data_IF_819507052798
#
_entry.id   IF_819507052798
#
_cell.length_a   1.000
_cell.length_b   1.000
_cell.length_c   1.000
_cell.angle_alpha   90.00
_cell.angle_beta   90.00
_cell.angle_gamma   90.00
#
_symmetry.space_group_name_H-M   'P 1'
#
loop_
_entity.id
_entity.type
_entity.pdbx_description
1 polymer ?
#
# COMPACT_ATOMS: atom_id res chain seq x y z
N UNK A 1 -23.27 -3.20 12.26
CA UNK A 1 -22.97 -4.12 12.12
C UNK A 1 -21.90 -3.83 10.54
N UNK A 2 -22.11 -3.48 9.61
CA UNK A 2 -21.88 -3.14 8.36
C UNK A 2 -20.24 -1.97 8.12
N UNK A 3 -20.66 -0.91 8.94
CA UNK A 3 -20.10 -0.07 9.53
C UNK A 3 -18.59 0.16 10.42
N UNK A 4 -18.63 -1.06 10.91
CA UNK A 4 -17.43 -1.99 11.90
C UNK A 4 -16.31 -2.72 10.95
N UNK A 5 -17.25 -3.15 10.44
CA UNK A 5 -16.37 -4.55 9.05
C UNK A 5 -15.87 -3.62 8.06
N UNK A 6 -16.39 -2.80 7.71
CA UNK A 6 -15.43 -1.54 6.84
C UNK A 6 -14.25 -0.95 7.49
N UNK A 7 -14.13 -0.60 8.74
CA UNK A 7 -13.12 -0.19 9.64
C UNK A 7 -12.08 -0.93 9.74
N UNK A 8 -12.34 -2.40 10.50
CA UNK A 8 -11.40 -3.40 10.45
C UNK A 8 -10.50 -4.15 9.42
N UNK A 9 -11.36 -4.24 8.27
CA UNK A 9 -11.51 -5.27 7.06
C UNK A 9 -10.20 -4.74 6.37
N UNK A 10 -9.44 -3.83 6.35
CA UNK A 10 -8.50 -3.21 5.70
C UNK A 10 -7.24 -3.34 6.48
N UNK A 11 -7.47 -3.33 7.66
CA UNK A 11 -6.27 -3.86 8.57
C UNK A 11 -6.33 -5.52 8.50
N UNK A 12 -7.23 -6.02 8.74
CA UNK A 12 -7.52 -7.38 8.87
C UNK A 12 -6.53 -8.37 7.39
N UNK A 13 -6.44 -7.69 6.46
CA UNK A 13 -6.35 -7.93 4.94
C UNK A 13 -4.40 -7.55 5.01
N UNK A 14 -4.44 -5.99 5.22
CA UNK A 14 -3.16 -6.04 5.31
C UNK A 14 -2.24 -7.16 6.88
N UNK A 15 -2.66 -7.46 7.48
CA UNK A 15 -1.84 -8.19 8.38
C UNK A 15 -1.88 -9.80 7.84
N UNK A 16 -2.93 -9.83 7.21
CA UNK A 16 -2.87 -11.33 6.17
C UNK A 16 -1.81 -11.26 5.11
N UNK A 17 -1.59 -10.15 4.31
CA UNK A 17 -1.03 -10.07 3.32
C UNK A 17 0.64 -10.10 3.68
N UNK A 18 0.87 -9.32 5.12
CA UNK A 18 1.99 -9.37 5.49
C UNK A 18 2.64 -10.97 6.34
N UNK A 19 1.35 -11.46 6.46
CA UNK A 19 1.58 -13.06 7.20
C UNK A 19 1.91 -13.72 6.08
N UNK A 20 1.22 -13.91 4.88
CA UNK A 20 1.23 -14.45 3.66
C UNK A 20 2.78 -14.44 3.22
N UNK A 21 3.12 -12.99 2.69
CA UNK A 21 4.16 -12.82 2.14
C UNK A 21 5.58 -13.36 3.00
N UNK A 22 5.55 -12.92 4.32
CA UNK A 22 6.71 -13.53 5.09
C UNK A 22 7.13 -15.02 5.26
N UNK A 23 5.69 -15.85 4.74
CA UNK A 23 5.83 -17.46 5.58
C UNK A 23 6.65 -18.08 3.87
N UNK A 24 6.18 -16.85 2.19
CA UNK A 24 6.89 -17.37 1.45
C UNK A 24 5.85 -18.70 1.08
N UNK A 25 4.90 -19.09 1.53
CA UNK A 25 4.00 -20.14 0.75
C UNK A 25 4.38 -20.48 -0.62
N UNK A 26 4.43 -21.75 -0.93
CA UNK A 26 4.51 -22.18 -2.23
C UNK A 26 3.12 -21.35 -2.94
N UNK A 27 2.27 -21.78 -2.76
CA UNK A 27 1.26 -20.57 -3.47
C UNK A 27 1.25 -19.56 -3.66
N UNK A 28 2.07 -18.68 -3.31
CA UNK A 28 2.20 -17.34 -4.07
C UNK A 28 3.14 -17.48 -5.47
N UNK A 29 3.43 -18.21 -5.47
CA UNK A 29 4.25 -18.12 -7.10
C UNK A 29 3.00 -18.91 -7.96
N UNK A 30 2.56 -19.41 -7.81
CA UNK A 30 0.67 -20.10 -8.28
C UNK A 30 -0.11 -18.86 -9.16
N UNK A 31 -0.51 -19.05 -10.61
CA UNK A 31 -1.18 -18.21 -11.07
C UNK A 31 -2.72 -18.45 -10.26
N UNK A 32 -3.01 -17.27 -10.65
CA UNK A 32 -4.35 -17.15 -9.76
C UNK A 32 -5.51 -17.38 -10.92
N UNK A 33 -4.77 -16.98 -12.10
CA UNK A 33 -6.15 -17.31 -13.42
C UNK A 33 -4.99 -17.75 -14.28
N UNK A 34 -4.66 -19.06 -14.84
CA UNK A 34 -3.68 -19.69 -15.70
C UNK A 34 -3.80 -19.09 -16.77
N UNK A 35 -4.67 -18.16 -17.51
CA UNK A 35 -4.23 -17.58 -18.92
C UNK A 35 -3.99 -16.39 -18.98
N UNK A 36 -3.94 -15.65 -17.35
CA UNK A 36 -3.40 -14.06 -17.26
C UNK A 36 -2.09 -14.40 -16.89
N UNK A 37 -1.56 -15.24 -16.14
CA UNK A 37 0.17 -15.63 -15.24
C UNK A 37 -0.41 -14.95 -14.10
N UNK A 38 -1.38 -14.46 -13.54
CA UNK A 38 -0.76 -13.34 -12.11
C UNK A 38 -0.87 -13.93 -11.20
N UNK A 39 0.19 -14.26 -10.58
CA UNK A 39 0.72 -15.04 -9.25
C UNK A 39 -0.25 -14.84 -8.17
N UNK A 40 -0.52 -15.59 -7.09
CA UNK A 40 -1.02 -15.04 -6.18
C UNK A 40 -0.55 -13.77 -4.69
N UNK A 41 0.92 -14.51 -4.95
CA UNK A 41 2.19 -13.17 -4.78
C UNK A 41 1.77 -12.44 -5.01
N UNK A 42 1.95 -11.91 -6.19
CA UNK A 42 1.73 -10.49 -6.70
C UNK A 42 -0.05 -9.87 -6.23
N UNK A 43 -0.85 -10.68 -6.66
CA UNK A 43 -2.20 -10.18 -5.72
C UNK A 43 -2.29 -9.41 -4.47
N UNK A 44 -1.73 -10.54 -3.82
CA UNK A 44 -1.24 -10.19 -2.13
C UNK A 44 -0.57 -9.06 -2.03
N UNK A 45 0.84 -8.68 -2.38
CA UNK A 45 1.41 -7.61 -2.27
C UNK A 45 0.81 -6.69 -3.22
N UNK A 46 0.18 -6.15 -3.98
CA UNK A 46 -0.85 -5.28 -4.51
C UNK A 46 -1.86 -5.27 -2.98
N UNK A 47 -2.70 -5.94 -2.82
CA UNK A 47 -3.66 -6.03 -1.69
C UNK A 47 -2.61 -5.49 -0.55
N UNK A 48 -1.63 -5.81 0.03
CA UNK A 48 -0.94 -5.03 1.14
C UNK A 48 -0.46 -4.14 1.17
N UNK A 49 -0.13 -3.24 -0.14
CA UNK A 49 0.37 -2.05 -0.46
C UNK A 49 -0.79 -1.13 -0.52
N UNK A 50 -1.85 -1.68 -1.22
CA UNK A 50 -3.30 -1.16 -1.20
C UNK A 50 -3.72 -0.32 0.49
N UNK A 51 -3.79 -1.83 1.00
CA UNK A 51 -4.53 -1.89 2.53
C UNK A 51 -3.89 -0.92 3.60
N UNK A 52 -3.05 -0.89 3.38
CA UNK A 52 -1.94 -0.17 4.24
C UNK A 52 -2.31 1.28 4.92
N UNK A 53 -2.17 2.27 3.21
CA UNK A 53 -2.85 3.45 3.86
C UNK A 53 -4.44 3.46 4.18
N UNK A 54 -5.19 2.70 3.43
CA UNK A 54 -6.46 2.40 3.48
C UNK A 54 -6.54 2.15 5.04
N UNK A 55 -5.88 1.70 5.64
CA UNK A 55 -6.38 0.78 7.02
C UNK A 55 -5.75 1.86 8.04
N UNK A 56 -5.59 3.06 7.73
CA UNK A 56 -4.83 3.89 8.40
C UNK A 56 -6.19 5.55 8.12
N UNK A 57 -6.09 5.26 6.82
CA UNK A 57 -7.74 6.03 6.57
C UNK A 57 -8.96 5.64 7.30
N UNK A 58 -9.59 4.54 7.42
CA UNK A 58 -10.54 3.83 7.45
C UNK A 58 -10.38 3.94 9.73
N UNK A 59 -9.40 3.16 10.00
CA UNK A 59 -8.97 3.07 11.41
C UNK A 59 -9.11 4.09 12.42
N UNK A 60 -8.00 4.97 11.84
CA UNK A 60 -7.66 6.39 12.65
C UNK A 60 -8.90 7.61 12.80
N UNK A 61 -9.63 7.32 13.93
CA UNK A 61 -10.74 8.54 13.74
C UNK A 61 -10.38 10.07 13.60
N UNK A 62 -9.65 10.35 13.65
CA UNK A 62 -9.16 11.72 13.65
C UNK A 62 -8.72 11.79 12.07
N UNK A 63 -8.56 10.89 10.99
CA UNK A 63 -7.88 11.30 10.16
C UNK A 63 -9.38 11.19 9.09
N UNK A 64 -10.02 9.87 9.45
CA UNK A 64 -11.45 9.68 9.12
C UNK A 64 -12.10 10.45 9.07
N UNK A 65 -12.42 11.65 10.56
CA UNK A 65 -13.36 12.47 10.27
C UNK A 65 -12.63 13.91 11.10
N UNK A 66 -11.52 14.71 10.04
CA UNK A 66 -10.87 15.63 10.45
C UNK A 66 -11.50 16.45 11.16
N UNK A 67 -10.75 17.18 12.34
CA UNK A 67 -11.56 18.56 13.03
C UNK A 67 -10.93 19.40 12.76
N UNK A 68 -9.62 19.44 12.23
CA UNK A 68 -8.73 20.30 12.38
C UNK A 68 -7.96 20.09 10.28
N UNK A 69 -7.53 21.86 10.31
CA UNK A 69 -6.46 21.86 8.95
C UNK A 69 -5.66 20.90 8.61
N UNK A 70 -5.24 20.71 9.71
CA UNK A 70 -3.66 19.67 9.62
C UNK A 70 -4.37 18.33 9.64
N UNK A 71 -5.22 17.95 10.22
CA UNK A 71 -6.14 16.31 9.71
C UNK A 71 -6.37 16.30 9.20
N UNK A 72 -7.11 17.23 8.02
CA UNK A 72 -7.80 17.46 6.75
C UNK A 72 -6.31 17.20 5.57
N UNK A 73 -5.14 17.41 5.71
CA UNK A 73 -4.21 17.29 5.34
C UNK A 73 -4.19 15.75 5.04
N UNK A 74 -3.34 15.40 6.22
CA UNK A 74 -3.09 14.26 6.45
C UNK A 74 -4.25 13.22 6.07
N UNK A 75 -5.53 13.43 5.86
CA UNK A 75 -6.49 12.64 5.51
C UNK A 75 -5.96 12.74 4.08
N UNK A 76 -5.80 13.68 3.11
CA UNK A 76 -5.47 13.63 1.95
C UNK A 76 -4.18 12.84 1.67
N UNK A 77 -3.59 13.00 2.28
CA UNK A 77 -1.97 12.59 1.67
C UNK A 77 -2.35 11.10 1.71
N UNK A 78 -2.83 10.68 3.15
CA UNK A 78 -3.37 9.04 3.39
C UNK A 78 -3.96 8.56 1.78
N UNK A 79 -5.32 9.53 1.55
CA UNK A 79 -5.93 9.15 0.23
C UNK A 79 -5.16 9.36 -1.17
N UNK A 80 -3.99 10.24 -1.38
CA UNK A 80 -3.23 9.85 -2.19
C UNK A 80 -2.67 8.72 -2.31
N UNK A 81 -1.90 8.41 -1.31
CA UNK A 81 -1.46 7.25 -1.19
C UNK A 81 -1.97 5.71 -1.35
N UNK A 82 -2.98 5.55 -1.12
CA UNK A 82 -4.22 4.28 -1.00
C UNK A 82 -4.22 4.44 -2.79
N UNK A 83 -4.98 5.54 -3.83
CA UNK A 83 -4.99 5.67 -4.87
C UNK A 83 -3.45 5.36 -5.59
N UNK A 84 -2.39 5.74 -5.29
CA UNK A 84 -0.99 5.14 -5.54
C UNK A 84 -1.10 3.91 -5.58
N UNK A 85 -1.54 3.36 -4.47
CA UNK A 85 -1.77 1.47 -3.76
C UNK A 85 -2.41 0.77 -4.79
N UNK A 86 -3.55 1.15 -5.20
CA UNK A 86 -4.43 0.88 -6.52
C UNK A 86 -3.94 0.76 -7.55
N UNK A 87 -3.44 1.67 -7.45
CA UNK A 87 -2.45 1.93 -9.25
C UNK A 87 -1.27 1.01 -9.51
N UNK A 88 -0.90 0.41 -8.59
CA UNK A 88 0.54 0.04 -7.89
C UNK A 88 0.44 -1.27 -9.15
N UNK A 89 -0.18 -2.09 -9.37
CA UNK A 89 -0.40 -2.92 -9.94
C UNK A 89 -0.51 -2.88 -11.49
N UNK A 90 -1.31 -1.83 -12.05
CA UNK A 90 -1.09 -1.54 -13.09
C UNK A 90 -0.05 -0.87 -13.76
N UNK A 91 0.39 -0.39 -12.62
CA UNK A 91 1.96 0.60 -13.31
C UNK A 91 2.99 -0.64 -13.33
N UNK A 92 2.72 -1.34 -12.22
CA UNK A 92 3.94 -2.62 -12.00
C UNK A 92 3.90 -3.43 -13.72
N UNK A 93 2.62 -3.67 -14.41
CA UNK A 93 2.36 -4.22 -15.28
C UNK A 93 2.79 -3.29 -16.88
N UNK A 94 2.66 -2.31 -16.61
CA UNK A 94 3.46 -1.48 -17.99
C UNK A 94 4.59 -1.07 -17.31
N UNK A 95 5.41 -1.33 -16.49
CA UNK A 95 6.87 -1.01 -16.24
C UNK A 95 7.71 -2.84 -16.65
N UNK A 96 6.95 -3.64 -16.36
CA UNK A 96 7.72 -5.02 -16.55
C UNK A 96 6.52 -5.66 -17.76
N UNK A 97 5.81 -5.95 -18.58
CA UNK A 97 5.15 -6.25 -19.53
C UNK A 97 4.56 -7.52 -19.10
N UNK A 98 4.45 -8.25 -17.78
CA UNK A 98 3.71 -9.28 -17.04
C UNK A 98 3.36 -9.04 -16.42
N UNK A 99 2.29 -9.89 -15.62
CA UNK A 99 1.82 -10.07 -14.22
C UNK A 99 2.63 -10.42 -13.13
N UNK A 100 4.04 -11.55 -13.64
CA UNK A 100 5.15 -11.93 -12.46
C UNK A 100 6.03 -10.87 -12.10
N UNK A 101 5.94 -9.43 -12.13
CA UNK A 101 6.64 -8.40 -12.58
C UNK A 101 8.21 -9.10 -12.82
N UNK A 102 8.37 -9.80 -13.46
CA UNK A 102 9.99 -10.08 -13.96
C UNK A 102 10.53 -9.48 -14.64
N UNK A 103 11.81 -8.87 -14.52
CA UNK A 103 12.32 -7.55 -15.20
C UNK A 103 13.87 -8.21 -16.32
N UNK A 104 13.52 -8.22 -17.61
CA UNK A 104 14.63 -8.86 -18.39
C UNK A 104 16.02 -7.59 -18.95
N UNK A 105 17.16 -7.92 -18.89
CA UNK A 105 17.70 -6.89 -20.43
C UNK A 105 17.40 -6.76 -21.22
N UNK A 106 16.51 -5.82 -22.03
CA UNK A 106 15.55 -6.25 -22.91
C UNK A 106 16.05 -4.71 -23.56
N UNK A 107 16.22 -4.44 -24.85
CA UNK A 107 16.42 -3.02 -25.63
C UNK A 107 15.83 -2.45 -25.46
N UNK A 108 14.30 -2.60 -25.09
CA UNK A 108 13.47 -1.87 -25.40
C UNK A 108 13.45 -1.14 -23.08
N UNK A 109 12.47 -0.37 -23.08
CA UNK A 109 12.32 0.24 -21.82
C UNK A 109 11.29 -0.51 -21.07
N UNK A 110 10.05 -1.01 -22.07
CA UNK A 110 9.15 -2.00 -21.03
C UNK A 110 9.98 -3.22 -20.56
N UNK A 111 10.36 -3.67 -19.77
CA UNK A 111 10.98 -4.95 -19.01
C UNK A 111 12.43 -4.07 -18.89
N UNK A 112 12.92 -3.47 -19.02
CA UNK A 112 14.23 -3.14 -18.87
C UNK A 112 15.38 -2.76 -17.35
N UNK A 113 16.19 -2.95 -17.27
CA UNK A 113 16.88 -2.86 -15.66
C UNK A 113 16.30 -1.16 -15.55
N UNK A 114 16.06 -0.48 -16.17
CA UNK A 114 15.39 1.02 -16.04
C UNK A 114 14.10 1.06 -15.67
N UNK A 115 13.05 0.39 -16.10
CA UNK A 115 11.86 0.11 -16.02
C UNK A 115 11.88 -0.85 -13.95
N UNK A 116 13.04 -1.53 -14.05
CA UNK A 116 12.66 -2.08 -12.88
C UNK A 116 13.04 -0.79 -11.51
N UNK A 117 14.33 0.01 -12.21
CA UNK A 117 14.09 0.86 -10.96
C UNK A 117 13.12 1.59 -10.97
N UNK A 118 12.50 2.03 -11.79
CA UNK A 118 11.34 2.71 -11.40
C UNK A 118 10.27 2.17 -10.56
N UNK A 119 9.83 0.52 -10.78
CA UNK A 119 9.19 -0.12 -10.13
C UNK A 119 9.67 0.10 -8.51
N UNK A 120 10.72 -0.06 -7.81
CA UNK A 120 11.55 -0.19 -7.10
C UNK A 120 11.49 1.22 -6.12
N UNK A 121 11.38 1.97 -6.95
CA UNK A 121 11.74 3.25 -6.38
C UNK A 121 9.95 3.49 -6.46
N UNK A 122 9.01 3.55 -7.37
CA UNK A 122 7.93 3.42 -6.69
C UNK A 122 7.53 3.06 -5.51
N UNK A 123 7.60 1.81 -5.92
CA UNK A 123 6.91 0.65 -4.67
C UNK A 123 7.45 1.39 -3.09
N UNK A 124 8.96 1.77 -3.13
CA UNK A 124 9.84 2.13 -2.15
C UNK A 124 8.76 3.37 -1.55
N UNK A 125 8.32 4.28 -2.56
CA UNK A 125 7.93 5.36 -2.01
C UNK A 125 6.86 5.27 -1.56
N UNK A 126 5.66 4.59 -2.15
CA UNK A 126 4.59 4.35 -1.60
C UNK A 126 4.13 3.58 -0.19
N UNK A 127 5.40 2.90 -0.10
CA UNK A 127 5.49 2.20 1.44
C UNK A 127 5.85 3.33 2.45
N UNK A 128 7.14 4.09 2.40
CA UNK A 128 8.03 4.23 3.17
C UNK A 128 7.01 6.01 3.66
N UNK A 129 6.78 6.65 2.60
CA UNK A 129 6.13 7.93 2.69
C UNK A 129 4.52 7.61 3.60
N UNK A 130 4.10 6.47 2.87
CA UNK A 130 3.10 6.23 3.80
C UNK A 130 2.89 5.82 5.66
N UNK A 131 4.29 5.26 5.52
CA UNK A 131 4.98 4.89 7.46
C UNK A 131 5.70 5.79 7.72
N UNK A 132 6.14 6.65 7.29
CA UNK A 132 6.66 8.33 7.68
C UNK A 132 5.78 8.80 7.90
N UNK A 133 4.83 9.36 7.09
CA UNK A 133 3.41 10.24 7.42
C UNK A 133 2.61 9.60 8.48
N UNK A 134 2.75 7.88 8.86
CA UNK A 134 1.67 7.96 9.88
C UNK A 134 2.69 8.03 11.44
N UNK A 135 3.75 7.74 11.46
CA UNK A 135 4.79 8.12 12.37
C UNK A 135 5.02 9.98 12.82
N UNK A 136 5.01 10.96 11.83
CA UNK A 136 4.51 12.10 11.58
C UNK A 136 3.32 12.70 12.53
N UNK A 137 2.01 11.51 11.73
CA UNK A 137 1.13 11.92 12.23
C UNK A 137 0.24 11.47 13.84
N UNK A 138 1.47 10.33 14.07
CA UNK A 138 1.55 10.23 15.75
C UNK A 138 2.37 10.52 16.44
N UNK A 139 3.42 11.44 16.27
CA UNK A 139 4.02 12.54 17.08
C UNK A 139 3.38 13.67 17.01
N UNK A 140 2.83 14.06 15.68
CA UNK A 140 2.35 15.23 16.15
C UNK A 140 1.08 15.45 16.60
N UNK A 141 -0.15 14.34 16.97
CA UNK A 141 -1.24 13.84 17.65
C UNK A 141 -0.55 14.07 19.09
N UNK A 142 0.17 13.08 19.45
CA UNK A 142 0.93 12.90 21.04
C UNK A 142 1.11 14.16 21.60
N UNK A 143 2.04 15.47 20.70
CA UNK A 143 2.57 16.83 21.48
C UNK A 143 1.57 17.38 21.47
N UNK A 144 0.25 17.51 21.13
CA UNK A 144 -0.84 18.44 21.39
C UNK A 144 -1.71 17.54 21.92
N UNK A 145 -1.63 16.46 22.55
CA UNK A 145 -2.70 15.66 23.52
C UNK A 145 -2.16 15.94 24.77
N UNK A 146 -0.73 16.15 24.73
CA UNK A 146 0.40 16.79 26.18
C UNK A 146 -0.28 17.74 26.62
N UNK A 147 -0.27 18.95 25.57
CA UNK A 147 -0.44 20.57 25.65
C UNK A 147 -1.95 20.70 26.28
N UNK A 148 -2.91 19.81 26.31
CA UNK A 148 -4.59 19.89 26.63
C UNK A 148 -4.74 19.38 27.99
N UNK A 149 -3.24 18.60 28.69
CA UNK A 149 -3.80 18.34 29.71
C UNK A 149 -2.64 19.10 31.09
N UNK A 150 -1.93 19.80 30.23
CA UNK A 150 -1.54 21.18 31.39
C UNK A 150 -2.50 22.22 31.16
#
# INVERSE_FOLDING_TARGET
MIRTWLRILPLLLLIGSCILLLEGLPILTEPVIEGIGLPFGTLIAWVGITMFPLSILMGIRFIRQPTSQVYRFYKRVFFVFTLLGVAWGGISYLLSGNWTYTFSDDETFRGSERAFNIFLIYTAVVISITLLTFVIFGLHHFIINQKRKR
#
